data_IF_295004912771
#
_entry.id   IF_295004912771
#
_cell.length_a   1.000
_cell.length_b   1.000
_cell.length_c   1.000
_cell.angle_alpha   90.00
_cell.angle_beta   90.00
_cell.angle_gamma   90.00
#
_symmetry.space_group_name_H-M   'P 1'
#
loop_
_entity.id
_entity.type
_entity.pdbx_description
1 polymer ?
#
# COMPACT_ATOMS: atom_id res chain seq x y z
N UNK A 1 -13.58 2.07 4.74
CA UNK A 1 -12.58 2.74 5.33
C UNK A 1 -11.54 3.75 4.27
N UNK A 2 -10.61 4.61 4.54
CA UNK A 2 -10.22 4.94 3.42
C UNK A 2 -9.05 3.78 3.03
N UNK A 3 -8.03 3.44 3.91
CA UNK A 3 -7.58 2.36 3.28
C UNK A 3 -8.04 1.20 2.29
N UNK A 4 -9.53 1.11 2.59
CA UNK A 4 -10.06 0.16 1.37
C UNK A 4 -10.50 0.71 0.12
N UNK A 5 -10.62 2.05 0.34
CA UNK A 5 -10.86 2.80 -0.92
C UNK A 5 -10.78 4.32 -1.06
N UNK A 6 -9.46 5.17 -0.84
CA UNK A 6 -9.17 6.20 -0.88
C UNK A 6 -9.55 6.80 -1.94
N UNK A 7 -9.51 6.30 -3.20
CA UNK A 7 -10.47 6.78 -4.45
C UNK A 7 -10.16 6.03 -5.92
N UNK A 8 -11.15 4.84 -5.68
CA UNK A 8 -10.48 3.70 -6.53
C UNK A 8 -10.33 2.32 -6.22
N UNK A 9 -8.75 2.40 -6.64
CA UNK A 9 -8.51 0.99 -6.06
C UNK A 9 -7.85 1.03 -4.60
N UNK A 10 -8.49 0.57 -3.93
CA UNK A 10 -7.46 0.09 -2.25
C UNK A 10 -6.56 0.45 -2.18
N UNK A 11 -6.16 0.87 -0.64
CA UNK A 11 -4.77 0.36 -0.64
C UNK A 11 -4.03 -1.52 0.02
N UNK A 12 -5.39 -2.09 0.14
CA UNK A 12 -5.59 -3.45 0.51
C UNK A 12 -5.11 -3.90 -0.66
N UNK A 13 -6.00 -3.73 -1.78
CA UNK A 13 -5.27 -4.87 -2.92
C UNK A 13 -4.43 -4.88 -3.78
N UNK A 14 -3.08 -3.91 -3.18
CA UNK A 14 -1.86 -3.92 -3.74
C UNK A 14 -0.96 -4.19 -2.28
N UNK A 15 -1.37 -4.19 -1.13
CA UNK A 15 -0.43 -4.00 0.38
C UNK A 15 -0.56 -5.07 1.25
N UNK A 16 -2.16 -5.69 0.45
CA UNK A 16 -2.53 -6.06 1.90
C UNK A 16 -3.59 -6.06 2.84
N UNK A 17 -3.96 -6.88 3.82
CA UNK A 17 -4.97 -6.49 4.71
C UNK A 17 -4.29 -5.54 5.74
N UNK A 18 -3.26 -5.78 6.16
CA UNK A 18 -2.52 -5.20 7.15
C UNK A 18 -1.54 -4.11 6.85
N UNK A 19 -0.93 -4.24 5.70
CA UNK A 19 0.27 -3.61 5.02
C UNK A 19 1.79 -4.49 4.62
N UNK A 20 1.24 -5.59 4.48
CA UNK A 20 2.21 -6.72 4.55
C UNK A 20 2.98 -6.96 3.62
N UNK A 21 2.14 -6.20 2.68
CA UNK A 21 2.95 -6.26 1.07
C UNK A 21 2.03 -7.40 0.59
N UNK A 22 1.71 -7.76 -0.34
CA UNK A 22 1.37 -8.44 -1.71
C UNK A 22 1.19 -8.21 -3.04
N UNK A 23 1.84 -9.79 -3.26
CA UNK A 23 1.92 -10.42 -5.32
C UNK A 23 0.45 -9.71 -5.26
N UNK A 24 1.01 -9.06 -6.79
CA UNK A 24 -0.71 -8.28 -7.52
C UNK A 24 -0.73 -8.84 -8.39
N UNK A 25 0.26 -9.49 -9.60
CA UNK A 25 0.37 -9.97 -10.53
C UNK A 25 1.31 -10.91 -10.47
N UNK A 26 1.32 -11.93 -11.85
CA UNK A 26 2.57 -12.48 -12.32
C UNK A 26 2.43 -11.96 -14.20
N UNK A 27 3.31 -11.78 -14.67
CA UNK A 27 3.43 -11.45 -16.47
C UNK A 27 4.75 -11.42 -17.13
N UNK A 28 4.70 -11.78 -18.45
CA UNK A 28 5.86 -12.09 -19.19
C UNK A 28 6.08 -10.78 -19.35
N UNK A 29 7.18 -10.16 -19.82
CA UNK A 29 7.68 -9.00 -20.47
C UNK A 29 9.00 -9.39 -21.13
N UNK A 30 9.24 -9.13 -22.09
CA UNK A 30 10.82 -9.68 -23.13
C UNK A 30 10.72 -11.15 -22.87
N UNK A 31 9.83 -12.14 -22.86
CA UNK A 31 9.99 -13.68 -22.48
C UNK A 31 10.71 -14.00 -20.87
N UNK A 32 10.88 -12.47 -20.35
CA UNK A 32 11.34 -13.09 -18.72
C UNK A 32 10.09 -13.01 -17.73
N UNK A 33 9.54 -13.88 -17.19
CA UNK A 33 8.26 -13.72 -15.78
C UNK A 33 8.95 -12.76 -15.25
N UNK A 34 7.97 -12.24 -14.69
CA UNK A 34 8.27 -10.39 -13.37
C UNK A 34 6.95 -11.10 -13.00
N UNK A 35 6.73 -10.29 -11.66
CA UNK A 35 6.21 -10.53 -10.53
C UNK A 35 5.99 -8.93 -10.00
N UNK A 36 4.52 -8.57 -10.67
CA UNK A 36 4.39 -7.08 -9.69
C UNK A 36 3.94 -7.28 -8.62
N UNK A 37 4.24 -6.65 -7.50
CA UNK A 37 4.34 -6.98 -6.31
C UNK A 37 3.94 -5.40 -5.43
N UNK A 38 3.19 -5.11 -4.41
CA UNK A 38 3.19 -4.29 -3.90
C UNK A 38 3.97 -4.13 -2.26
N UNK A 39 4.53 -3.57 -1.95
CA UNK A 39 5.76 -3.55 -0.96
C UNK A 39 4.76 -3.56 0.62
N UNK A 40 5.36 -4.15 1.59
CA UNK A 40 5.67 -3.80 3.00
C UNK A 40 5.10 -2.66 3.63
N UNK A 41 4.01 -1.68 4.16
CA UNK A 41 4.34 -0.56 4.64
C UNK A 41 3.87 -0.14 6.05
N UNK A 42 3.17 -1.68 7.03
CA UNK A 42 3.04 -1.71 8.33
C UNK A 42 4.35 -1.39 8.85
N UNK A 43 5.70 -0.70 8.49
CA UNK A 43 7.02 -1.24 8.66
C UNK A 43 7.54 0.54 8.61
N UNK A 44 6.67 1.09 8.01
CA UNK A 44 7.00 2.61 7.81
C UNK A 44 7.09 3.79 9.01
N UNK A 45 8.05 4.31 9.07
CA UNK A 45 7.70 5.90 9.93
C UNK A 45 6.24 6.82 9.06
N UNK A 46 5.90 7.54 10.23
CA UNK A 46 5.02 8.16 9.14
C UNK A 46 5.26 8.91 8.15
N UNK A 47 6.57 9.55 8.12
CA UNK A 47 7.65 10.53 7.15
C UNK A 47 7.99 9.42 6.23
N UNK A 48 7.89 8.32 5.84
CA UNK A 48 8.62 7.93 4.90
C UNK A 48 7.01 7.07 4.29
N UNK A 49 5.57 6.91 5.03
CA UNK A 49 4.77 6.29 4.24
C UNK A 49 3.95 7.77 3.86
N UNK A 50 4.05 8.86 4.22
CA UNK A 50 3.52 10.00 3.54
C UNK A 50 4.54 10.31 2.22
N UNK A 51 5.75 10.27 2.47
CA UNK A 51 6.45 10.32 1.25
C UNK A 51 6.46 9.35 0.50
N UNK A 52 6.14 8.48 1.08
CA UNK A 52 5.33 7.02 -0.37
C UNK A 52 4.10 7.75 -1.39
N UNK A 53 3.21 8.53 -0.50
CA UNK A 53 2.00 8.44 -1.25
C UNK A 53 2.17 10.03 -2.34
N UNK A 54 3.43 10.47 -1.84
CA UNK A 54 3.60 11.81 -2.54
C UNK A 54 4.55 11.65 -4.21
N UNK A 55 5.34 10.13 -3.84
CA UNK A 55 6.21 10.00 -5.05
C UNK A 55 5.36 9.39 -5.91
N UNK A 56 5.48 9.59 -7.31
CA UNK A 56 5.18 8.76 -8.22
C UNK A 56 5.96 7.82 -8.38
N UNK A 57 4.68 6.38 -8.38
CA UNK A 57 5.23 5.04 -8.77
C UNK A 57 5.07 4.56 -9.62
N UNK A 58 5.64 3.64 -10.32
CA UNK A 58 5.64 3.36 -12.04
C UNK A 58 3.91 2.52 -12.16
N UNK A 59 3.41 2.05 -10.96
CA UNK A 59 1.63 1.23 -11.06
C UNK A 59 1.21 2.08 -10.04
N UNK A 60 1.41 2.30 -8.79
CA UNK A 60 0.61 2.98 -7.48
C UNK A 60 -0.37 4.31 -8.45
N UNK A 61 -1.07 4.23 -8.24
CA UNK A 61 -1.58 5.81 -8.47
C UNK A 61 -1.64 7.14 -7.12
N UNK A 62 -1.79 8.26 -8.39
CA UNK A 62 -1.93 9.57 -7.21
C UNK A 62 -3.63 9.62 -6.37
N UNK A 63 -3.56 9.25 -5.20
CA UNK A 63 -4.82 9.49 -4.98
C UNK A 63 -5.29 10.90 -4.13
N UNK A 64 -4.23 12.52 -4.05
CA UNK A 64 -4.66 13.56 -4.25
C UNK A 64 -4.41 13.57 -2.35
N UNK A 65 -4.64 13.20 -1.52
CA UNK A 65 -4.71 12.89 -0.30
C UNK A 65 -4.74 14.04 0.36
N UNK A 66 -5.39 14.57 1.13
CA UNK A 66 -4.86 15.93 2.44
C UNK A 66 -3.93 14.92 3.19
N UNK A 67 -3.37 15.56 4.10
CA UNK A 67 -2.80 15.31 5.28
C UNK A 67 -3.50 14.25 6.51
N UNK A 68 -4.25 15.11 6.72
CA UNK A 68 -5.56 14.52 7.81
C UNK A 68 -6.11 13.20 7.12
N UNK A 69 -6.31 12.90 5.75
CA UNK A 69 -6.60 11.39 5.05
C UNK A 69 -4.91 10.85 5.14
N UNK A 70 -3.94 10.89 5.17
CA UNK A 70 -3.03 10.31 4.49
C UNK A 70 -2.51 9.79 6.09
N UNK A 71 -2.41 10.49 7.48
CA UNK A 71 -2.72 10.39 8.85
C UNK A 71 -3.56 8.98 9.06
N UNK A 72 -4.84 9.39 8.71
CA UNK A 72 -6.10 8.47 8.70
C UNK A 72 -5.83 7.31 8.82
N UNK A 73 -5.04 6.93 7.52
CA UNK A 73 -4.53 5.84 6.57
C UNK A 73 -3.77 5.28 7.75
N UNK A 74 -2.60 5.85 7.66
CA UNK A 74 -1.16 5.59 8.56
C UNK A 74 -2.12 5.14 10.25
N UNK A 75 -2.71 6.06 11.22
CA UNK A 75 -2.93 5.12 12.14
C UNK A 75 -3.79 4.27 11.96
N UNK A 76 -4.36 3.95 10.86
CA UNK A 76 -5.69 2.73 10.65
C UNK A 76 -4.91 1.41 10.90
N UNK A 77 -3.48 1.67 9.96
CA UNK A 77 -2.94 0.28 9.71
C UNK A 77 -1.85 0.24 11.16
N UNK A 78 -1.76 0.87 12.17
CA UNK A 78 -1.09 0.93 13.52
C UNK A 78 -1.96 0.34 13.84
N UNK A 79 -3.31 0.41 13.92
CA UNK A 79 -4.75 0.09 15.08
C UNK A 79 -4.86 -1.22 14.69
N UNK A 80 -4.71 -1.71 13.20
CA UNK A 80 -4.86 -3.14 13.24
C UNK A 80 -4.30 -4.31 13.38
N UNK A 81 -4.72 -5.28 14.25
CA UNK A 81 -3.72 -6.19 14.96
C UNK A 81 -2.76 -7.56 13.60
N UNK A 82 -1.87 -7.21 13.68
CA UNK A 82 -1.06 -8.06 13.10
C UNK A 82 -1.23 -9.64 13.08
N UNK A 83 -1.80 -10.79 12.38
CA UNK A 83 -2.07 -12.16 12.46
C UNK A 83 -1.06 -12.35 13.45
N UNK A 84 -1.46 -13.08 14.83
CA UNK A 84 0.16 -14.23 15.44
C UNK A 84 0.36 -14.47 14.47
N UNK A 85 1.85 -14.56 14.41
CA UNK A 85 2.51 -15.82 13.04
C UNK A 85 2.72 -16.87 14.64
N UNK A 86 2.02 -17.48 14.47
CA UNK A 86 2.46 -19.37 15.26
C UNK A 86 3.02 -20.02 14.58
#
# INVERSE_FOLDING_TARGET
>A
MLYTNPRGIGCVECHGRFGEGQQIANYIHKRKGKTLQGPRINNLSFREFENALQKTKKVMPKYYLTSNEIEAIYKYLESIEKPQEY
#
